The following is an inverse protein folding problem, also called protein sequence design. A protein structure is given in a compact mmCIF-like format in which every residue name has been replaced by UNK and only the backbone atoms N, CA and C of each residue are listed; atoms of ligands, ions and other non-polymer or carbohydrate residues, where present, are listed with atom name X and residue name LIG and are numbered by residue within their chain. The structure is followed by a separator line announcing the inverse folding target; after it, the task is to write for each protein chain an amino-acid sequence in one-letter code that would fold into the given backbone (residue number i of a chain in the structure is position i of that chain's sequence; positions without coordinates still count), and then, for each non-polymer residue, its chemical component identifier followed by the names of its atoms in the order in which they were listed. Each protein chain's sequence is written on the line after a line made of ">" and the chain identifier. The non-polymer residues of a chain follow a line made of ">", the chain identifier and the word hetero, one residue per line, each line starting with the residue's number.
data_IF_006368443324
#
_entry.id   IF_006368443324
#
_cell.length_a   1.000
_cell.length_b   1.000
_cell.length_c   1.000
_cell.angle_alpha   90.00
_cell.angle_beta   90.00
_cell.angle_gamma   90.00
#
_symmetry.space_group_name_H-M   'P 1'
#
loop_
_entity.id
_entity.type
_entity.pdbx_description
1 polymer ?
#
# COMPACT_ATOMS: atom_id res chain seq x y z
N UNK A 1 1.68 -18.47 33.11
CA UNK A 1 2.75 -18.27 32.71
C UNK A 1 2.61 -18.05 30.92
N UNK A 2 2.17 -16.62 30.94
CA UNK A 2 1.90 -15.93 29.84
C UNK A 2 2.84 -16.23 28.61
N UNK A 3 2.31 -17.00 27.41
CA UNK A 3 2.75 -17.17 26.34
C UNK A 3 2.41 -16.17 25.68
N UNK A 4 4.08 -14.99 25.20
CA UNK A 4 3.29 -14.09 24.38
C UNK A 4 4.28 -14.90 23.25
N UNK A 5 3.92 -14.87 22.21
CA UNK A 5 4.31 -14.83 20.91
C UNK A 5 3.90 -13.45 20.12
N UNK A 6 5.71 -13.70 20.63
CA UNK A 6 6.64 -12.09 19.76
C UNK A 6 7.21 -13.21 18.38
N UNK A 7 6.24 -13.22 17.36
CA UNK A 7 6.33 -13.07 15.93
C UNK A 7 7.61 -12.50 15.11
N UNK A 8 8.85 -13.22 15.88
CA UNK A 8 10.05 -12.46 14.33
C UNK A 8 10.02 -11.05 13.47
N UNK A 9 9.87 -10.51 14.02
CA UNK A 9 10.88 -9.00 13.36
C UNK A 9 12.13 -8.34 14.00
N UNK A 10 12.87 -8.82 14.26
CA UNK A 10 13.93 -8.70 14.60
C UNK A 10 15.08 -7.93 13.44
N UNK A 11 14.67 -6.28 13.48
CA UNK A 11 15.59 -5.55 12.52
C UNK A 11 16.43 -4.98 13.33
N UNK A 12 17.88 -4.85 13.18
CA UNK A 12 18.96 -4.42 13.83
C UNK A 12 18.67 -2.85 13.82
N UNK A 13 19.27 -2.09 14.75
CA UNK A 13 18.83 -0.85 15.59
C UNK A 13 20.24 -0.12 14.97
N UNK A 14 19.87 1.22 14.30
CA UNK A 14 21.05 2.34 13.93
C UNK A 14 19.80 3.55 13.10
N UNK A 15 20.23 4.58 13.41
CA UNK A 15 19.85 5.87 12.90
C UNK A 15 18.83 5.85 12.04
N UNK A 16 18.03 4.68 11.27
CA UNK A 16 17.52 4.30 10.39
C UNK A 16 15.87 4.62 11.14
N UNK A 17 16.12 4.44 12.65
CA UNK A 17 15.00 4.53 13.56
C UNK A 17 13.96 5.30 13.44
N UNK A 18 14.09 6.78 13.05
CA UNK A 18 13.40 7.67 13.09
C UNK A 18 12.37 7.52 11.71
N UNK A 19 13.29 7.59 10.89
CA UNK A 19 12.72 7.01 9.76
C UNK A 19 11.69 5.89 9.22
N UNK A 20 12.21 4.68 9.87
CA UNK A 20 11.56 3.06 10.08
C UNK A 20 10.38 3.54 10.78
N UNK A 21 10.32 4.07 12.32
CA UNK A 21 9.37 4.29 12.93
C UNK A 21 7.88 5.70 11.94
N UNK A 22 8.57 6.36 11.18
CA UNK A 22 7.66 7.35 10.27
C UNK A 22 7.20 6.23 8.93
N UNK A 23 8.15 5.49 8.81
CA UNK A 23 7.57 4.22 7.71
C UNK A 23 6.33 3.44 8.19
N UNK A 24 6.78 3.10 9.16
CA UNK A 24 5.92 2.38 10.04
C UNK A 24 4.12 2.60 10.47
N UNK A 25 4.60 3.40 10.49
CA UNK A 25 3.36 4.85 10.96
C UNK A 25 2.55 5.48 9.76
N UNK A 26 2.87 5.62 8.77
CA UNK A 26 2.17 6.01 7.59
C UNK A 26 1.73 4.87 7.12
N UNK A 27 2.37 3.61 6.63
CA UNK A 27 1.91 2.09 6.12
C UNK A 27 0.68 2.19 7.23
N UNK A 28 0.80 2.10 8.65
CA UNK A 28 -0.25 1.71 9.66
C UNK A 28 -1.35 2.45 9.21
N UNK A 29 -1.32 4.21 8.71
CA UNK A 29 -2.45 5.14 8.71
C UNK A 29 -3.07 4.79 7.60
N UNK A 30 -2.25 4.26 6.40
CA UNK A 30 -3.08 3.53 4.85
C UNK A 30 -3.74 2.63 5.40
N UNK A 31 -3.11 1.51 5.75
CA UNK A 31 -4.20 0.15 5.73
C UNK A 31 -5.08 0.93 7.11
N UNK A 32 -4.85 1.59 8.37
CA UNK A 32 -5.91 1.63 8.89
C UNK A 32 -7.45 2.51 8.27
N UNK A 33 -6.80 3.31 6.89
CA UNK A 33 -7.59 4.10 6.63
C UNK A 33 -8.43 3.73 5.40
N UNK A 34 -7.59 2.84 4.52
CA UNK A 34 -8.87 1.07 3.76
C UNK A 34 -9.29 0.51 4.39
N UNK A 35 -8.91 0.04 5.69
CA UNK A 35 -9.65 -1.13 6.28
C UNK A 35 -11.18 -0.15 7.14
N UNK A 36 -10.89 1.08 7.80
CA UNK A 36 -11.97 1.89 8.07
C UNK A 36 -13.07 2.51 7.34
N UNK A 37 -12.75 2.77 5.93
CA UNK A 37 -13.31 2.81 4.65
C UNK A 37 -13.96 1.91 4.26
N UNK A 38 -13.78 0.53 4.49
CA UNK A 38 -14.05 -0.13 3.55
C UNK A 38 -15.51 -0.54 4.80
N UNK A 39 -15.57 -0.72 5.98
CA UNK A 39 -16.73 -0.32 6.87
C UNK A 39 -17.64 0.81 6.53
N UNK A 40 -17.06 2.16 6.28
CA UNK A 40 -18.44 2.85 5.98
C UNK A 40 -19.05 2.66 4.66
N UNK A 41 -18.46 2.27 3.77
CA UNK A 41 -19.08 1.52 2.33
C UNK A 41 -19.86 0.92 2.52
N UNK A 42 -20.39 0.32 3.65
CA UNK A 42 -20.99 -1.35 3.35
C UNK A 42 -22.29 -0.98 3.04
N UNK A 43 -22.52 -0.55 1.79
CA UNK A 43 -23.72 -1.09 0.85
C UNK A 43 -23.33 -0.83 -0.81
N UNK A 44 -21.93 -0.17 -0.95
CA UNK A 44 -21.27 -0.42 -2.35
C UNK A 44 -20.20 -0.73 -2.39
N UNK A 45 -19.85 -1.92 -1.72
CA UNK A 45 -17.91 -2.29 -1.52
C UNK A 45 -17.52 -1.96 -2.72
N UNK A 46 -17.86 -2.91 -3.67
CA UNK A 46 -17.43 -2.08 -5.24
C UNK A 46 -17.37 -1.21 -5.98
N UNK A 47 -17.53 -0.27 -5.24
CA UNK A 47 -17.48 1.20 -6.18
C UNK A 47 -16.19 2.06 -4.98
N UNK A 48 -15.91 1.12 -3.63
CA UNK A 48 -14.95 1.77 -2.78
C UNK A 48 -13.95 0.82 -3.59
N UNK A 49 -13.56 -0.02 -3.35
CA UNK A 49 -12.77 -1.00 -4.55
C UNK A 49 -12.07 -0.54 -5.41
N UNK A 50 -13.16 -0.15 -6.46
CA UNK A 50 -12.75 0.21 -7.76
C UNK A 50 -12.60 1.80 -7.75
N UNK A 51 -12.55 2.60 -6.97
CA UNK A 51 -11.73 3.90 -6.56
C UNK A 51 -10.39 3.76 -6.22
N UNK A 52 -10.33 2.81 -5.21
CA UNK A 52 -9.09 2.44 -4.80
C UNK A 52 -8.18 2.29 -5.76
N UNK A 53 -8.57 0.97 -6.38
CA UNK A 53 -7.69 0.75 -7.55
C UNK A 53 -7.55 1.74 -9.16
N UNK A 54 -8.70 2.26 -9.28
CA UNK A 54 -8.22 3.03 -10.01
C UNK A 54 -7.71 4.38 -9.97
N UNK A 55 -7.24 4.97 -8.02
CA UNK A 55 -6.15 5.62 -7.61
C UNK A 55 -4.88 5.34 -7.84
N UNK A 56 -4.55 3.74 -7.56
CA UNK A 56 -3.22 3.39 -7.26
C UNK A 56 -2.95 2.91 -8.73
N UNK A 57 -4.06 2.98 -9.89
CA UNK A 57 -3.54 2.71 -11.27
C UNK A 57 -3.14 3.82 -12.07
N UNK A 58 -3.69 4.75 -11.62
CA UNK A 58 -3.92 6.16 -12.31
C UNK A 58 -2.26 6.90 -11.67
N UNK A 59 -1.94 7.08 -10.40
CA UNK A 59 -1.01 7.58 -9.81
C UNK A 59 0.11 6.42 -9.94
N UNK A 60 0.40 5.41 -10.50
CA UNK A 60 1.38 4.54 -10.87
C UNK A 60 1.48 5.15 -12.12
N UNK A 61 0.79 5.28 -12.83
CA UNK A 61 0.67 5.59 -14.71
C UNK A 61 1.44 7.07 -14.45
N UNK A 62 0.61 8.00 -13.64
CA UNK A 62 1.35 9.57 -14.03
C UNK A 62 2.60 9.69 -13.96
N UNK A 63 3.29 8.83 -13.03
CA UNK A 63 4.40 8.58 -12.43
C UNK A 63 5.40 8.29 -12.85
N UNK A 64 5.08 6.86 -13.58
CA UNK A 64 5.80 5.90 -14.61
C UNK A 64 5.81 5.83 -15.72
N UNK A 65 4.30 6.30 -16.68
CA UNK A 65 4.12 5.86 -17.84
C UNK A 65 3.57 4.66 -17.94
N UNK A 66 2.46 4.12 -19.01
CA UNK A 66 1.83 2.97 -19.22
C UNK A 66 2.80 2.20 -19.86
N UNK A 67 4.29 2.01 -19.97
CA UNK A 67 4.59 0.56 -20.53
C UNK A 67 5.61 0.24 -18.78
N UNK A 68 5.69 1.17 -17.87
CA UNK A 68 6.90 0.80 -16.36
C UNK A 68 5.55 0.73 -15.89
N UNK A 69 4.29 0.79 -15.85
CA UNK A 69 3.27 0.53 -15.38
C UNK A 69 2.71 -1.24 -15.75
N UNK A 70 3.19 -1.50 -16.74
CA UNK A 70 2.46 -2.31 -17.48
C UNK A 70 3.89 -3.76 -17.06
N UNK A 71 4.73 -2.90 -16.95
CA UNK A 71 6.06 -3.94 -16.33
C UNK A 71 6.15 -4.34 -14.73
N UNK A 72 5.69 -3.09 -13.92
CA UNK A 72 5.51 -3.62 -12.95
C UNK A 72 4.19 -4.71 -12.29
N UNK A 73 2.80 -4.22 -12.89
CA UNK A 73 1.57 -5.35 -12.91
C UNK A 73 2.11 -6.67 -13.74
N UNK A 74 3.10 -6.81 -14.54
CA UNK A 74 3.43 -8.09 -14.93
C UNK A 74 4.36 -8.62 -13.64
N UNK A 75 5.37 -7.91 -13.08
CA UNK A 75 6.17 -8.08 -11.83
C UNK A 75 5.66 -8.70 -10.66
N UNK A 76 4.65 -8.16 -10.33
CA UNK A 76 3.54 -8.10 -9.03
C UNK A 76 2.84 -9.46 -9.41
N UNK A 77 1.96 -10.26 -10.32
CA UNK A 77 1.92 -11.35 -10.91
C UNK A 77 2.80 -12.03 -10.93
N UNK A 78 3.78 -12.21 -11.76
CA UNK A 78 4.90 -13.20 -11.94
C UNK A 78 5.65 -13.45 -10.80
N UNK A 79 5.71 -12.26 -9.61
CA UNK A 79 6.52 -12.86 -8.64
C UNK A 79 5.98 -13.10 -7.26
N UNK A 80 5.02 -12.12 -7.09
CA UNK A 80 4.14 -12.41 -5.66
C UNK A 80 2.58 -13.28 -6.03
N UNK A 81 1.68 -13.03 -7.51
CA UNK A 81 0.91 -13.50 -7.41
C UNK A 81 -0.08 -12.44 -6.96
N UNK A 82 0.38 -11.10 -7.33
CA UNK A 82 -0.53 -9.99 -6.79
C UNK A 82 -0.96 -9.15 -7.76
N UNK A 83 -2.03 -8.45 -8.00
CA UNK A 83 -2.51 -7.99 -9.06
C UNK A 83 -2.85 -5.94 -8.39
N UNK A 84 -3.16 -4.98 -8.73
CA UNK A 84 -3.75 -4.07 -8.15
C UNK A 84 -4.76 -4.01 -7.35
N UNK A 85 -6.01 -5.15 -7.07
CA UNK A 85 -6.85 -5.15 -6.30
C UNK A 85 -6.56 -5.83 -4.90
N UNK A 86 -5.20 -6.20 -4.88
CA UNK A 86 -4.69 -6.41 -3.96
C UNK A 86 -3.89 -5.43 -2.94
N UNK A 87 -4.17 -4.33 -3.42
CA UNK A 87 -4.06 -3.32 -2.98
C UNK A 87 -4.87 -2.78 -1.60
N UNK A 88 -5.80 -3.31 -2.12
CA UNK A 88 -7.10 -3.36 -1.02
C UNK A 88 -7.32 -4.34 -0.17
N UNK A 89 -7.27 -5.38 -0.61
CA UNK A 89 -7.53 -6.72 -0.05
C UNK A 89 -5.99 -7.12 0.86
N UNK A 90 -5.15 -6.76 0.65
CA UNK A 90 -3.83 -6.93 1.18
C UNK A 90 -2.85 -6.19 1.17
N UNK A 91 -3.12 -4.40 1.59
CA UNK A 91 -2.41 -3.61 1.33
C UNK A 91 -0.92 -3.92 1.85
N UNK A 92 -0.69 -4.30 3.21
CA UNK A 92 0.77 -4.77 3.74
C UNK A 92 1.36 -5.30 2.72
N UNK A 93 0.76 -6.88 1.88
CA UNK A 93 1.98 -7.41 0.77
C UNK A 93 2.19 -6.67 -0.36
N UNK A 94 0.93 -5.88 -0.79
CA UNK A 94 1.00 -4.99 -2.19
C UNK A 94 2.31 -3.90 -1.77
N UNK A 95 2.47 -3.53 -1.01
CA UNK A 95 3.01 -2.33 -1.04
C UNK A 95 4.41 -2.29 -0.77
N UNK A 96 4.61 -3.63 0.11
CA UNK A 96 5.84 -4.73 0.72
C UNK A 96 6.47 -4.90 -0.97
N UNK A 97 6.18 -5.40 -1.77
CA UNK A 97 5.81 -5.86 -3.00
C UNK A 97 6.67 -4.77 -4.07
N UNK A 98 6.10 -3.63 -3.66
CA UNK A 98 6.48 -2.68 -4.66
C UNK A 98 7.32 -1.98 -3.84
N UNK A 99 7.78 -2.33 -2.87
CA UNK A 99 9.60 -2.01 -2.32
C UNK A 99 10.18 -2.82 -3.02
N UNK A 100 9.89 -4.03 -3.39
CA UNK A 100 10.88 -4.99 -3.45
C UNK A 100 11.62 -4.06 -4.94
N UNK A 101 10.69 -3.17 -5.98
CA UNK A 101 10.55 -2.84 -7.08
C UNK A 101 11.39 -1.40 -6.87
N UNK A 102 10.81 -0.80 -6.10
CA UNK A 102 11.65 0.89 -6.25
C UNK A 102 12.30 0.95 -5.20
N UNK A 103 12.97 -0.20 -4.01
CA UNK A 103 13.61 -0.03 -2.86
C UNK A 103 12.42 1.24 -2.18
N UNK A 104 13.46 1.98 -1.40
CA UNK A 104 13.22 3.28 -0.52
C UNK A 104 12.21 4.20 -1.02
N UNK A 105 11.86 4.11 -2.90
CA UNK A 105 11.09 5.06 -3.02
C UNK A 105 10.00 4.56 -3.39
N UNK A 106 9.53 3.63 -2.68
CA UNK A 106 7.92 3.27 -2.95
C UNK A 106 6.99 3.76 -2.06
N UNK A 107 7.92 5.15 -0.76
CA UNK A 107 7.64 5.37 0.11
C UNK A 107 6.76 6.50 -0.39
N UNK A 108 7.76 7.44 -1.33
CA UNK A 108 7.14 8.76 -2.14
C UNK A 108 5.52 7.68 -3.17
N UNK A 109 5.68 7.23 -3.38
CA UNK A 109 4.89 6.30 -4.15
C UNK A 109 3.37 5.80 -3.02
N UNK A 110 3.94 5.34 -2.24
CA UNK A 110 2.68 5.49 -1.05
C UNK A 110 1.79 6.57 -0.58
N UNK A 111 2.86 7.54 -0.50
CA UNK A 111 2.42 9.25 -0.06
C UNK A 111 1.16 10.01 -1.13
N UNK A 112 1.84 9.32 -2.71
CA UNK A 112 1.31 10.38 -3.51
C UNK A 112 -0.46 9.18 -3.76
N UNK A 113 -0.17 7.95 -3.57
CA UNK A 113 -1.91 7.36 -3.00
C UNK A 113 -2.34 7.34 -2.26
N UNK A 114 -1.96 7.62 -1.01
CA UNK A 114 -2.61 8.45 0.47
C UNK A 114 -3.40 9.64 -0.07
N UNK A 115 -2.19 10.68 -0.39
CA UNK A 115 -3.08 12.02 -0.63
C UNK A 115 -3.86 11.72 -1.78
N UNK A 116 -3.93 11.08 -2.73
CA UNK A 116 -5.28 11.34 -3.71
C UNK A 116 -6.52 10.58 -3.27
N UNK A 117 -6.33 9.11 -2.29
CA UNK A 117 -7.56 8.57 -1.62
C UNK A 117 -8.07 9.84 -0.74
N UNK A 118 -7.39 10.35 -0.07
CA UNK A 118 -7.59 11.27 0.88
C UNK A 118 -8.64 12.30 0.12
N UNK A 119 -8.09 12.69 -1.21
CA UNK A 119 -8.87 13.96 -1.83
C UNK A 119 -10.25 13.15 -2.03
N UNK A 120 -9.88 11.95 -2.98
CA UNK A 120 -11.79 11.64 -3.62
C UNK A 120 -12.71 11.00 -2.65
N UNK A 121 -12.05 11.06 -0.87
CA UNK A 121 -12.93 10.15 -0.32
C UNK A 121 -13.35 11.41 0.79
N UNK A 122 -13.02 12.59 0.57
CA UNK A 122 -13.93 14.19 0.74
C UNK A 122 -14.83 14.06 0.80
N UNK A 123 -16.08 14.18 1.50
CA UNK A 123 -17.27 14.47 1.41
C UNK A 123 -17.65 16.03 0.84
#
# INVERSE_FOLDING_TARGET
>A
MNVLIESSYAYQVNENHEINLKICVERKILIDLIKNYEKIFNQETLNFENIIVNVVESKLREIFGDNILQAVKTYLEKKFSLKLQDAVEKPEIFFASLEKIFGKSVYTIEKLILKEIQNKIKP
#
